data_IF_649029724461
#
_entry.id   IF_649029724461
#
_cell.length_a   1.000
_cell.length_b   1.000
_cell.length_c   1.000
_cell.angle_alpha   90.00
_cell.angle_beta   90.00
_cell.angle_gamma   90.00
#
_symmetry.space_group_name_H-M   'P 1'
#
loop_
_entity.id
_entity.type
_entity.pdbx_description
1 polymer ?
#
# COMPACT_ATOMS: atom_id res chain seq x y z
N UNK A 1 -6.28 -9.42 -3.96
CA UNK A 1 -7.08 -9.68 -4.99
C UNK A 1 -8.37 -10.88 -5.09
N UNK A 2 -9.39 -11.00 -5.52
CA UNK A 2 -10.12 -12.30 -5.81
C UNK A 2 -9.78 -13.25 -6.41
N UNK A 3 -9.91 -14.37 -6.13
CA UNK A 3 -10.15 -15.64 -6.67
C UNK A 3 -10.09 -15.70 -8.29
N UNK A 4 -11.21 -14.71 -8.61
CA UNK A 4 -12.48 -14.56 -10.13
C UNK A 4 -10.99 -13.87 -10.80
N UNK A 5 -10.25 -12.82 -9.97
CA UNK A 5 -9.67 -11.94 -10.36
C UNK A 5 -10.84 -10.09 -10.91
N UNK A 6 -12.00 -10.11 -10.23
CA UNK A 6 -12.71 -9.07 -10.71
C UNK A 6 -13.02 -7.99 -9.52
N UNK A 7 -12.33 -8.76 -8.09
CA UNK A 7 -12.30 -7.54 -7.29
C UNK A 7 -10.61 -7.59 -6.30
N UNK A 8 -10.71 -6.21 -6.17
CA UNK A 8 -9.05 -5.94 -5.12
C UNK A 8 -9.75 -5.25 -4.50
N UNK A 9 -8.49 -5.22 -3.09
CA UNK A 9 -8.82 -4.30 -2.23
C UNK A 9 -7.26 -3.71 -1.81
N UNK A 10 -7.45 -2.46 -0.92
CA UNK A 10 -5.94 -2.30 -0.16
C UNK A 10 -6.43 -1.61 1.14
N UNK A 11 -6.18 -2.02 2.50
CA UNK A 11 -5.75 -1.36 3.39
C UNK A 11 -4.51 -0.58 4.01
N UNK A 12 -4.50 0.51 4.34
CA UNK A 12 -3.75 0.63 4.79
C UNK A 12 -3.62 2.04 6.60
N UNK A 13 -3.31 1.38 7.44
CA UNK A 13 -3.22 2.02 8.82
C UNK A 13 -2.40 2.61 8.99
N UNK A 14 -2.50 3.87 9.09
CA UNK A 14 -1.40 5.36 9.64
C UNK A 14 -1.33 5.27 10.85
N UNK A 15 -0.32 5.92 11.14
CA UNK A 15 -0.08 6.97 12.46
C UNK A 15 1.10 7.80 11.73
N UNK A 16 0.86 8.98 12.12
CA UNK A 16 1.89 9.83 11.14
C UNK A 16 1.38 9.66 9.53
N UNK A 17 0.28 9.73 9.20
CA UNK A 17 -0.25 9.63 7.80
C UNK A 17 0.58 10.22 6.87
N UNK A 18 1.57 9.90 6.26
CA UNK A 18 2.43 10.82 5.42
C UNK A 18 2.30 10.85 4.07
N UNK A 19 0.94 10.51 3.79
CA UNK A 19 0.39 11.29 2.63
C UNK A 19 -0.62 12.65 3.29
N UNK A 20 -1.02 12.91 4.75
CA UNK A 20 -1.81 13.93 5.02
C UNK A 20 -1.29 15.24 4.41
N UNK A 21 -1.76 16.07 4.11
CA UNK A 21 -1.99 17.37 3.97
C UNK A 21 -1.83 18.48 5.42
N UNK A 22 -2.59 17.80 6.53
CA UNK A 22 -2.34 18.62 7.56
C UNK A 22 -1.89 17.85 8.28
N UNK A 23 -1.17 16.86 8.28
CA UNK A 23 0.46 16.65 8.97
C UNK A 23 1.46 17.34 8.34
N UNK A 24 1.63 17.56 7.14
CA UNK A 24 3.06 18.28 6.55
C UNK A 24 2.65 19.81 6.79
N UNK A 25 1.21 20.39 6.78
CA UNK A 25 1.13 21.42 7.23
C UNK A 25 1.11 21.87 8.71
N UNK A 26 0.74 21.23 9.59
CA UNK A 26 1.20 20.78 11.21
C UNK A 26 2.95 21.04 11.42
N UNK A 27 3.81 20.87 10.70
CA UNK A 27 5.19 20.57 10.42
C UNK A 27 5.50 19.52 10.63
N UNK A 28 4.58 18.13 10.67
CA UNK A 28 4.77 16.91 11.19
C UNK A 28 5.28 16.97 12.44
N UNK A 29 4.81 17.61 13.67
CA UNK A 29 5.04 17.41 14.76
C UNK A 29 4.76 16.50 15.77
N UNK A 30 3.38 16.07 15.75
CA UNK A 30 2.75 15.02 16.41
C UNK A 30 2.09 13.82 15.78
N UNK A 31 2.36 12.93 15.15
CA UNK A 31 1.96 11.82 14.51
C UNK A 31 0.67 11.42 14.93
N UNK A 32 0.66 11.23 16.41
CA UNK A 32 -0.29 10.47 16.53
C UNK A 32 -1.73 11.56 16.70
N UNK A 33 -1.74 12.77 16.30
CA UNK A 33 -2.98 13.21 16.15
C UNK A 33 -3.46 13.35 14.43
N UNK A 34 -2.74 12.68 13.69
CA UNK A 34 -2.92 12.39 11.78
C UNK A 34 -2.89 11.27 11.90
N UNK A 35 -3.53 10.35 12.07
CA UNK A 35 -4.26 8.97 12.29
C UNK A 35 -5.36 8.45 11.32
N UNK A 36 -5.35 7.30 10.54
CA UNK A 36 -6.21 7.55 9.28
C UNK A 36 -6.12 5.83 9.11
N UNK A 37 -7.07 5.41 8.48
CA UNK A 37 -7.05 3.81 7.64
C UNK A 37 -8.06 4.10 6.24
N UNK A 38 -6.65 4.11 5.65
CA UNK A 38 -7.18 3.96 4.15
C UNK A 38 -7.56 2.99 3.64
N UNK A 39 -9.29 3.00 2.99
CA UNK A 39 -9.58 1.53 2.37
C UNK A 39 -9.92 1.64 1.08
N UNK A 40 -9.42 1.10 0.03
CA UNK A 40 -9.95 1.42 -1.51
C UNK A 40 -10.44 -0.02 -1.97
N UNK A 41 -11.51 0.03 -2.37
CA UNK A 41 -11.69 -1.50 -3.22
C UNK A 41 -11.86 -0.86 -4.65
N UNK A 42 -11.47 -2.01 -5.28
CA UNK A 42 -11.00 -2.24 -6.59
C UNK A 42 -12.31 -2.84 -7.33
N UNK A 43 -12.06 -2.51 -8.63
CA UNK A 43 -13.52 -3.73 -9.33
C UNK A 43 -14.98 -2.89 -9.40
N UNK A 44 -16.02 -3.41 -9.73
CA UNK A 44 -17.43 -3.32 -9.69
C UNK A 44 -17.92 -2.81 -8.24
N UNK A 45 -18.50 -1.79 -8.10
CA UNK A 45 -18.91 -0.79 -7.30
C UNK A 45 -17.65 -0.77 -5.99
N UNK A 46 -16.61 -0.21 -7.07
CA UNK A 46 -15.55 0.59 -6.10
C UNK A 46 -16.27 1.82 -5.07
N UNK A 47 -15.00 1.52 -4.22
CA UNK A 47 -14.94 2.38 -3.11
C UNK A 47 -14.21 2.91 -2.44
N UNK A 48 -13.93 4.22 -2.21
CA UNK A 48 -12.48 4.64 -0.95
C UNK A 48 -13.03 5.59 -0.50
N UNK A 49 -12.43 5.27 0.70
CA UNK A 49 -11.99 6.39 2.14
C UNK A 49 -10.71 6.20 2.55
N UNK A 50 -10.65 7.85 3.19
CA UNK A 50 -9.41 7.55 4.18
C UNK A 50 -9.78 9.18 4.50
N UNK A 51 -10.47 9.13 6.30
CA UNK A 51 -11.02 9.84 6.99
C UNK A 51 -9.49 9.94 8.06
N UNK A 52 -8.90 11.48 7.77
CA UNK A 52 -8.38 11.43 9.24
C UNK A 52 -8.78 11.72 10.37
N UNK A 53 -7.69 10.96 11.35
CA UNK A 53 -8.79 11.93 12.75
C UNK A 53 -7.39 12.17 13.28
N UNK A 54 -8.28 12.98 14.67
CA UNK A 54 -6.88 13.09 15.49
C UNK A 54 -6.88 12.47 16.90
N UNK A 55 -6.24 12.23 17.73
CA UNK A 55 -5.48 11.83 18.70
C UNK A 55 -6.67 10.89 19.92
N UNK A 56 -7.65 11.64 19.56
CA UNK A 56 -8.65 11.56 20.48
C UNK A 56 -9.50 10.39 19.88
N UNK A 57 -9.35 9.67 18.70
CA UNK A 57 -10.11 8.72 17.86
C UNK A 57 -8.99 7.15 18.30
N UNK A 58 -7.79 7.28 18.67
CA UNK A 58 -6.49 6.30 18.85
C UNK A 58 -6.98 5.69 19.50
N UNK A 59 -7.09 4.09 19.55
CA UNK A 59 -6.84 3.16 21.02
C UNK A 59 -6.02 1.85 20.33
N UNK A 60 -4.70 2.02 20.66
CA UNK A 60 -3.68 0.97 20.00
C UNK A 60 -2.93 0.00 21.18
N UNK A 61 -3.02 -0.87 20.96
CA UNK A 61 -2.41 -2.13 21.17
C UNK A 61 -1.18 -2.95 20.70
N UNK A 62 -0.73 -3.91 21.48
CA UNK A 62 0.08 -5.02 21.05
C UNK A 62 -0.55 -5.92 20.03
N UNK A 63 -1.78 -5.97 19.85
CA UNK A 63 -2.51 -6.94 19.26
C UNK A 63 -3.69 -5.91 18.55
N UNK A 64 -3.70 -5.12 18.69
CA UNK A 64 -5.24 -4.22 18.36
C UNK A 64 -4.81 -2.85 17.55
N UNK A 65 -5.45 -2.06 16.33
CA UNK A 65 -4.87 -0.71 16.41
C UNK A 65 -6.87 0.10 15.97
N UNK A 66 -7.45 0.76 16.77
CA UNK A 66 -8.97 1.33 16.36
C UNK A 66 -8.39 3.31 16.33
N UNK A 67 -9.37 3.28 15.16
CA UNK A 67 -9.24 4.68 14.57
C UNK A 67 -10.67 5.02 14.48
N UNK A 68 -11.28 5.53 15.65
CA UNK A 68 -13.01 6.02 15.65
C UNK A 68 -13.44 4.98 15.51
N UNK A 69 -14.47 4.38 14.41
CA UNK A 69 -15.49 3.55 14.22
C UNK A 69 -14.69 2.30 13.89
N UNK A 70 -13.71 2.63 12.97
CA UNK A 70 -13.00 1.25 12.12
C UNK A 70 -11.82 0.62 13.54
N UNK A 71 -11.64 -0.62 12.71
CA UNK A 71 -10.76 -1.27 13.82
C UNK A 71 -9.73 -2.58 13.08
N UNK A 72 -8.32 -2.48 13.31
CA UNK A 72 -7.74 -3.70 13.35
C UNK A 72 -7.27 -4.54 14.20
N UNK A 73 -7.68 -5.68 14.31
CA UNK A 73 -7.34 -6.67 15.62
C UNK A 73 -6.26 -7.75 14.79
N UNK A 74 -5.66 -8.62 15.69
CA UNK A 74 -5.15 -10.07 15.46
C UNK A 74 -6.51 -11.02 16.48
N UNK A 75 -6.87 -11.46 15.71
CA UNK A 75 -7.63 -13.38 16.09
C UNK A 75 -6.66 -14.54 16.04
N UNK A 76 -5.99 -14.77 16.50
CA UNK A 76 -5.22 -16.05 16.77
C UNK A 76 -4.40 -15.74 15.45
N UNK A 77 -3.93 -16.19 14.08
CA UNK A 77 -2.97 -15.61 13.24
C UNK A 77 -4.35 -15.06 12.19
N UNK A 78 -5.18 -15.00 12.45
CA UNK A 78 -6.00 -13.99 11.30
C UNK A 78 -6.01 -12.19 12.16
N UNK A 79 -5.22 -11.69 11.12
CA UNK A 79 -5.76 -10.35 10.79
C UNK A 79 -7.40 -9.59 10.52
N UNK A 80 -7.90 -8.87 11.71
CA UNK A 80 -9.50 -8.70 11.54
C UNK A 80 -9.35 -7.20 11.38
N UNK A 81 -9.82 -6.72 10.24
CA UNK A 81 -10.10 -4.96 9.89
C UNK A 81 -11.73 -5.16 10.04
N UNK A 82 -12.20 -4.68 10.82
CA UNK A 82 -13.92 -4.07 10.43
C UNK A 82 -13.77 -2.49 10.31
N UNK A 83 -14.41 -2.49 9.08
CA UNK A 83 -14.24 -0.93 8.12
C UNK A 83 -15.49 -0.52 8.28
N UNK A 84 -16.00 1.19 8.97
CA UNK A 84 -16.72 1.60 9.02
C UNK A 84 -16.33 2.91 8.61
N UNK A 85 -16.50 3.06 7.43
CA UNK A 85 -15.99 4.31 6.89
C UNK A 85 -16.79 5.34 6.07
N UNK A 86 -16.99 6.69 5.46
CA UNK A 86 -17.66 7.40 4.55
C UNK A 86 -17.43 7.32 3.49
N UNK A 87 -17.46 7.19 2.38
CA UNK A 87 -16.82 7.78 0.87
C UNK A 87 -16.63 9.62 0.63
N UNK A 88 -15.57 9.98 0.08
CA UNK A 88 -15.76 11.27 -0.81
C UNK A 88 -15.38 11.19 -2.04
N UNK A 89 -16.05 12.50 -2.56
CA UNK A 89 -17.16 13.30 -2.24
C UNK A 89 -18.36 12.94 -2.13
N UNK A 90 -18.62 11.94 -2.50
CA UNK A 90 -20.10 11.48 -2.34
C UNK A 90 -19.96 10.54 -1.33
N UNK A 91 -21.21 10.48 -0.22
CA UNK A 91 -20.94 10.11 0.89
C UNK A 91 -21.93 8.64 1.45
N UNK A 92 -20.89 8.17 0.11
CA UNK A 92 -21.30 6.60 0.75
C UNK A 92 -20.88 5.46 1.79
N UNK A 93 -21.52 4.90 2.04
CA UNK A 93 -21.15 3.98 3.47
C UNK A 93 -20.27 2.93 2.78
N UNK A 94 -18.86 2.82 3.67
CA UNK A 94 -18.24 1.45 3.40
C UNK A 94 -18.11 1.07 4.66
N UNK A 95 -18.59 -0.58 4.92
CA UNK A 95 -19.01 -0.99 5.62
C UNK A 95 -19.12 -2.56 5.64
N UNK A 96 -18.09 -3.16 6.54
CA UNK A 96 -17.95 -4.87 6.77
C UNK A 96 -16.53 -4.96 7.23
N UNK A 97 -16.25 -6.30 7.20
CA UNK A 97 -14.96 -7.12 7.59
C UNK A 97 -14.25 -7.96 6.39
N UNK A 98 -12.86 -7.46 6.50
CA UNK A 98 -12.08 -7.63 5.90
C UNK A 98 -11.22 -8.84 6.63
N UNK A 99 -11.09 -10.10 6.56
CA UNK A 99 -10.28 -11.03 7.37
C UNK A 99 -8.58 -11.37 6.45
N UNK A 100 -7.59 -11.29 7.06
CA UNK A 100 -6.20 -11.53 6.32
C UNK A 100 -6.16 -12.52 7.12
N UNK A 101 -5.63 -13.81 6.78
CA UNK A 101 -4.52 -15.05 7.32
C UNK A 101 -2.96 -15.18 6.80
N UNK A 102 -2.40 -14.58 7.00
CA UNK A 102 -0.87 -15.25 6.51
C UNK A 102 -0.75 -16.57 6.31
N UNK A 103 -0.01 -17.13 5.08
CA UNK A 103 0.78 -18.24 4.87
C UNK A 103 2.09 -18.66 5.75
N UNK A 104 2.51 -17.52 5.69
CA UNK A 104 3.89 -17.59 6.48
C UNK A 104 3.96 -15.95 6.73
N UNK A 105 4.74 -15.78 8.05
CA UNK A 105 5.21 -14.33 8.24
C UNK A 105 7.12 -14.60 8.04
N UNK A 106 7.49 -13.14 8.21
CA UNK A 106 9.17 -13.69 8.43
C UNK A 106 9.64 -12.56 9.02
N UNK A 107 10.98 -12.40 9.48
CA UNK A 107 11.29 -11.48 10.74
C UNK A 107 12.43 -10.40 10.04
N UNK A 108 12.62 -10.39 8.30
CA UNK A 108 13.74 -9.55 8.01
C UNK A 108 13.01 -7.98 7.49
N UNK A 109 13.56 -6.83 8.28
CA UNK A 109 13.34 -5.76 7.93
C UNK A 109 14.69 -5.08 6.88
N UNK A 110 14.07 -4.28 6.19
CA UNK A 110 15.13 -3.45 4.75
C UNK A 110 15.18 -2.15 5.47
N UNK A 111 16.32 -1.04 5.20
CA UNK A 111 16.83 0.12 4.95
C UNK A 111 16.15 0.66 3.61
N UNK A 112 15.55 1.58 3.56
CA UNK A 112 15.24 1.92 2.01
C UNK A 112 16.20 3.15 1.71
N UNK A 113 17.16 3.88 2.78
CA UNK A 113 18.07 4.64 2.11
C UNK A 113 18.98 4.41 3.23
N UNK A 114 20.27 4.89 2.57
CA UNK A 114 21.76 4.99 3.08
C UNK A 114 21.87 5.05 4.31
N UNK A 115 20.75 6.09 4.78
CA UNK A 115 20.56 6.44 6.32
C UNK A 115 20.27 5.37 7.12
N UNK A 116 19.25 4.44 6.99
CA UNK A 116 18.45 3.86 7.48
C UNK A 116 17.54 4.47 8.35
N UNK A 117 17.02 5.75 7.92
CA UNK A 117 15.70 6.74 8.15
C UNK A 117 14.40 5.96 8.05
N UNK A 118 14.60 5.06 7.41
CA UNK A 118 13.05 4.51 6.48
C UNK A 118 13.27 3.23 6.43
N UNK A 119 12.27 2.50 6.64
CA UNK A 119 12.56 0.93 6.87
C UNK A 119 11.26 0.56 6.71
N UNK A 120 11.14 -1.15 5.88
CA UNK A 120 9.84 -1.82 4.92
C UNK A 120 10.52 -3.07 5.69
N UNK A 121 8.90 -3.41 5.96
CA UNK A 121 9.13 -5.10 6.36
C UNK A 121 8.29 -5.28 5.76
N UNK A 122 8.37 -6.60 4.86
CA UNK A 122 7.36 -7.05 4.20
C UNK A 122 7.15 -8.49 4.70
N UNK A 123 6.32 -8.33 6.35
CA UNK A 123 5.66 -9.03 7.12
C UNK A 123 5.07 -10.54 6.81
N UNK A 124 4.12 -10.87 5.86
CA UNK A 124 3.56 -11.89 5.72
C UNK A 124 3.81 -11.50 3.98
N UNK A 125 4.51 -12.13 2.82
CA UNK A 125 4.61 -11.64 1.76
C UNK A 125 3.04 -12.46 0.89
N UNK A 126 2.38 -13.29 1.29
CA UNK A 126 1.08 -14.12 0.65
C UNK A 126 0.35 -14.36 2.06
N UNK A 127 -0.47 -14.14 1.68
CA UNK A 127 -1.91 -15.07 2.12
C UNK A 127 -3.29 -15.18 1.87
N UNK A 128 -3.82 -15.86 2.75
CA UNK A 128 -5.23 -15.88 2.21
C UNK A 128 -6.36 -14.77 2.89
N UNK A 129 -6.96 -14.40 2.19
CA UNK A 129 -8.05 -13.16 2.14
C UNK A 129 -9.20 -13.29 2.02
N UNK A 130 -10.32 -12.82 2.97
CA UNK A 130 -11.77 -12.87 2.68
C UNK A 130 -12.63 -11.62 2.92
N UNK A 131 -12.99 -10.91 2.24
CA UNK A 131 -14.36 -9.69 2.64
C UNK A 131 -15.26 -9.46 2.10
N UNK A 132 -16.03 -9.34 3.46
CA UNK A 132 -17.87 -9.16 3.47
C UNK A 132 -17.79 -7.72 3.53
N UNK A 133 -18.23 -7.10 2.75
CA UNK A 133 -18.39 -5.74 2.65
C UNK A 133 -19.94 -6.05 2.42
N UNK A 134 -20.68 -5.52 3.90
CA UNK A 134 -22.04 -5.29 3.61
C UNK A 134 -22.44 -3.92 2.75
N UNK A 135 -21.87 -3.05 2.85
CA UNK A 135 -21.75 -1.57 1.74
C UNK A 135 -20.52 -1.55 1.12
N UNK A 136 -20.56 -1.86 -0.21
CA UNK A 136 -21.80 -2.47 -1.03
C UNK A 136 -22.39 -3.39 -1.45
N UNK A 137 -22.10 -4.48 -1.00
CA UNK A 137 -22.71 -6.10 -0.95
C UNK A 137 -22.01 -6.42 -1.22
N UNK A 138 -20.59 -6.68 -0.99
CA UNK A 138 -19.65 -7.17 -1.67
C UNK A 138 -19.36 -8.49 -0.95
N UNK A 139 -19.36 -10.25 -1.38
CA UNK A 139 -18.27 -11.08 -0.72
C UNK A 139 -17.28 -11.91 -1.36
N UNK A 140 -16.42 -12.22 -1.28
CA UNK A 140 -15.17 -12.35 -1.91
C UNK A 140 -14.00 -12.69 -1.32
N UNK A 141 -13.74 -14.33 -2.09
CA UNK A 141 -12.07 -14.81 -1.33
C UNK A 141 -10.92 -14.31 -2.12
N UNK A 142 -9.72 -14.53 -2.09
CA UNK A 142 -8.39 -14.09 -3.03
C UNK A 142 -7.34 -14.25 -2.14
N UNK A 143 -6.33 -13.80 -2.14
CA UNK A 143 -4.91 -13.93 -1.76
C UNK A 143 -4.86 -12.04 -1.76
N UNK A 144 -3.65 -11.79 -0.75
CA UNK A 144 -3.08 -10.72 -0.29
C UNK A 144 -1.81 -10.75 0.36
N UNK A 145 -1.35 -9.81 1.08
CA UNK A 145 -0.21 -9.74 1.36
C UNK A 145 -0.38 -8.37 2.47
N UNK A 146 0.70 -8.84 3.54
CA UNK A 146 1.06 -7.73 4.18
C UNK A 146 2.50 -6.85 4.82
N UNK A 147 2.52 -5.52 5.03
CA UNK A 147 3.68 -5.25 4.85
C UNK A 147 3.74 -3.84 5.71
N UNK A 148 4.79 -3.66 6.52
CA UNK A 148 4.38 -2.49 7.11
C UNK A 148 5.64 -1.24 6.98
N UNK A 149 5.61 -0.02 6.95
CA UNK A 149 7.18 1.22 6.28
C UNK A 149 6.84 2.01 8.24
N UNK A 150 7.96 2.30 8.49
CA UNK A 150 8.46 2.95 9.47
C UNK A 150 9.46 4.25 9.09
N UNK A 151 9.41 5.29 9.67
CA UNK A 151 10.10 6.41 9.25
C UNK A 151 10.12 7.59 10.08
N UNK A 152 11.72 7.81 10.26
CA UNK A 152 11.46 9.71 11.26
C UNK A 152 11.36 10.29 10.86
N UNK A 153 11.90 10.44 8.98
CA UNK A 153 11.42 12.30 8.30
C UNK A 153 10.48 11.97 7.06
N UNK A 154 10.19 12.88 6.66
CA UNK A 154 9.06 13.01 5.76
C UNK A 154 9.87 12.31 4.50
N UNK A 155 8.80 11.53 3.77
CA UNK A 155 8.72 10.96 2.12
C UNK A 155 10.12 11.62 1.16
N UNK A 156 9.26 13.04 1.44
CA UNK A 156 9.45 14.07 0.42
C UNK A 156 10.80 14.86 0.43
N UNK A 157 11.59 14.53 1.66
CA UNK A 157 12.65 15.20 2.45
C UNK A 157 13.50 14.16 1.70
N UNK A 158 13.39 13.31 1.64
CA UNK A 158 14.75 11.88 1.56
C UNK A 158 14.64 11.76 0.06
N UNK A 159 13.52 11.05 -0.77
CA UNK A 159 12.98 10.79 -1.68
C UNK A 159 12.81 11.62 -3.03
N UNK A 160 13.15 11.40 -4.42
CA UNK A 160 12.40 11.51 -5.39
C UNK A 160 11.30 10.74 -6.01
N UNK A 161 11.52 9.67 -5.20
CA UNK A 161 10.31 8.50 -5.99
C UNK A 161 10.54 6.87 -5.75
N UNK A 162 9.68 5.90 -5.83
CA UNK A 162 10.02 5.10 -6.11
C UNK A 162 9.53 4.04 -6.99
N UNK A 163 9.43 2.98 -7.24
CA UNK A 163 8.74 1.83 -7.74
C UNK A 163 9.27 0.65 -6.31
N UNK A 164 7.51 -0.14 -6.81
CA UNK A 164 7.74 -1.61 -5.81
C UNK A 164 6.40 -2.13 -6.47
N UNK A 165 6.87 -3.64 -6.42
CA UNK A 165 6.30 -4.93 -7.07
C UNK A 165 6.70 -6.10 -5.98
N UNK A 166 4.99 -6.61 -6.61
CA UNK A 166 5.26 -8.11 -5.64
C UNK A 166 4.22 -8.99 -6.79
N UNK A 167 5.27 -9.61 -6.91
CA UNK A 167 4.94 -11.47 -8.11
C UNK A 167 4.34 -12.30 -7.15
N UNK A 168 3.55 -13.19 -7.56
CA UNK A 168 3.38 -14.80 -7.08
C UNK A 168 3.51 -15.38 -7.64
N UNK A 169 4.79 -16.36 -7.53
CA UNK A 169 5.34 -17.01 -8.37
C UNK A 169 5.16 -18.42 -7.72
N UNK A 170 5.60 -19.48 -8.39
CA UNK A 170 5.16 -21.25 -7.80
C UNK A 170 5.21 -21.39 -6.07
N UNK A 171 6.85 -20.91 -5.84
CA UNK A 171 6.96 -21.70 -4.74
C UNK A 171 7.38 -20.36 -3.72
N UNK A 172 6.51 -19.34 -3.96
CA UNK A 172 6.27 -18.26 -3.14
C UNK A 172 5.91 -16.41 -3.57
N UNK A 173 6.86 -15.63 -3.08
CA UNK A 173 6.66 -14.46 -3.71
C UNK A 173 8.28 -13.71 -4.14
N UNK A 174 8.04 -12.94 -5.55
CA UNK A 174 9.25 -12.18 -5.79
C UNK A 174 8.86 -10.93 -5.28
N UNK A 175 9.77 -10.00 -4.63
CA UNK A 175 9.93 -8.53 -4.72
C UNK A 175 10.69 -7.81 -4.84
N UNK A 176 10.58 -6.53 -5.39
CA UNK A 176 11.30 -5.27 -6.01
C UNK A 176 11.01 -4.27 -5.15
N UNK A 177 11.88 -3.74 -4.92
CA UNK A 177 11.67 -2.09 -4.13
C UNK A 177 12.79 -1.09 -4.31
N UNK A 178 12.66 -0.06 -5.23
CA UNK A 178 13.90 0.75 -5.73
C UNK A 178 13.35 2.34 -5.37
N UNK A 179 13.81 2.52 -4.00
CA UNK A 179 13.44 3.70 -4.00
C UNK A 179 14.97 4.78 -4.32
N UNK A 180 14.15 6.16 -4.86
CA UNK A 180 15.59 7.29 -5.72
C UNK A 180 15.62 8.15 -4.49
N UNK A 181 16.89 7.90 -3.82
CA UNK A 181 17.20 8.73 -3.15
C UNK A 181 17.60 10.22 -3.48
N UNK A 182 16.97 10.89 -2.63
CA UNK A 182 17.80 12.74 -3.47
C UNK A 182 19.03 13.15 -3.24
N UNK A 183 19.78 12.10 -2.44
CA UNK A 183 21.33 12.18 -2.20
C UNK A 183 21.70 11.86 -3.58
N UNK A 184 21.09 11.18 -4.67
CA UNK A 184 21.68 10.54 -6.19
C UNK A 184 21.98 9.39 -5.42
N UNK A 185 21.90 8.84 -4.37
CA UNK A 185 22.46 7.02 -3.76
C UNK A 185 20.59 6.28 -4.13
N UNK A 186 20.99 5.32 -5.12
CA UNK A 186 20.51 4.39 -5.65
C UNK A 186 20.46 2.86 -4.44
N UNK A 187 19.29 2.44 -4.23
CA UNK A 187 19.16 1.37 -3.74
C UNK A 187 18.02 0.30 -4.50
N UNK A 188 18.44 -0.93 -4.69
CA UNK A 188 17.62 -1.75 -5.53
C UNK A 188 17.35 -3.14 -4.14
N UNK A 189 16.38 -3.16 -3.64
CA UNK A 189 15.84 -4.36 -3.07
C UNK A 189 15.19 -5.21 -4.11
N UNK A 190 16.39 -6.69 -4.15
CA UNK A 190 15.21 -7.37 -4.98
C UNK A 190 15.22 -9.14 -4.32
N UNK A 191 14.25 -9.40 -3.91
CA UNK A 191 14.08 -10.75 -2.84
C UNK A 191 13.40 -12.16 -3.39
N UNK A 192 13.23 -13.08 -2.92
CA UNK A 192 12.27 -14.15 -3.08
C UNK A 192 11.92 -14.92 -2.01
N UNK A 193 10.61 -14.85 -1.46
CA UNK A 193 10.83 -15.48 -0.53
C UNK A 193 9.79 -16.74 -0.52
N UNK A 194 10.44 -17.59 -0.20
CA UNK A 194 9.72 -18.76 0.11
C UNK A 194 8.70 -19.61 0.62
N UNK A 195 7.58 -20.69 0.29
CA UNK A 195 7.08 -20.96 1.34
C UNK A 195 6.96 -20.91 2.89
N UNK A 196 8.14 -20.76 3.10
CA UNK A 196 8.62 -20.86 4.65
C UNK A 196 9.41 -20.00 4.79
N UNK A 197 8.97 -19.00 4.80
CA UNK A 197 9.26 -17.46 4.88
C UNK A 197 10.80 -16.85 4.88
N UNK A 198 11.74 -18.07 4.18
CA UNK A 198 12.64 -18.01 3.85
C UNK A 198 13.30 -16.74 3.12
N UNK A 199 13.84 -15.70 3.84
CA UNK A 199 14.19 -14.58 2.08
C UNK A 199 15.95 -14.51 2.07
N UNK A 200 15.55 -14.62 0.52
CA UNK A 200 16.41 -14.71 -0.28
C UNK A 200 16.72 -13.48 -1.18
N UNK A 201 17.95 -12.92 -1.25
CA UNK A 201 18.76 -12.06 -2.59
C UNK A 201 18.37 -12.62 -3.55
N UNK A 202 17.75 -11.92 -4.43
CA UNK A 202 18.13 -12.41 -6.18
C UNK A 202 18.92 -11.32 -6.83
N UNK A 203 19.41 -11.62 -8.18
CA UNK A 203 19.74 -11.22 -9.09
C UNK A 203 18.05 -10.37 -9.59
N UNK A 204 18.75 -8.98 -9.76
CA UNK A 204 17.69 -8.24 -10.24
C UNK A 204 17.83 -8.09 -11.82
N UNK A 205 16.39 -8.39 -12.75
CA UNK A 205 15.64 -8.58 -13.42
C UNK A 205 16.29 -7.31 -14.64
N UNK A 206 15.89 -7.23 -15.89
CA UNK A 206 15.98 -6.09 -16.08
C UNK A 206 14.89 -5.22 -16.40
N UNK A 207 15.00 -3.41 -16.41
CA UNK A 207 13.91 -2.63 -16.36
C UNK A 207 13.19 -2.64 -17.39
N UNK A 208 12.07 -2.68 -17.45
CA UNK A 208 10.90 -2.70 -18.26
C UNK A 208 10.03 -1.48 -18.28
N UNK A 209 9.79 -0.39 -19.41
CA UNK A 209 8.83 0.16 -19.13
C UNK A 209 7.87 -0.03 -19.04
N UNK A 210 6.93 0.72 -18.67
CA UNK A 210 5.16 0.52 -18.74
C UNK A 210 4.82 1.74 -19.34
N UNK A 211 3.43 1.62 -19.88
CA UNK A 211 2.16 2.52 -20.30
C UNK A 211 2.26 3.43 -18.89
N UNK A 212 2.58 4.88 -19.28
CA UNK A 212 1.57 5.97 -18.89
C UNK A 212 0.50 6.18 -18.56
N UNK A 213 0.01 6.58 -17.39
CA UNK A 213 -1.52 6.77 -16.91
C UNK A 213 -2.32 7.82 -17.61
N UNK A 214 -3.40 8.64 -17.13
CA UNK A 214 -3.81 9.64 -17.22
C UNK A 214 -3.25 10.70 -17.13
N UNK A 215 -2.88 10.80 -15.63
CA UNK A 215 -1.79 11.33 -14.71
C UNK A 215 -0.52 11.69 -15.59
N UNK A 216 -0.34 10.76 -16.60
CA UNK A 216 1.42 10.84 -16.91
C UNK A 216 2.57 10.47 -15.75
N UNK A 217 2.37 9.92 -14.35
CA UNK A 217 3.71 9.35 -13.55
C UNK A 217 4.22 8.25 -14.04
N UNK A 218 5.26 8.25 -14.32
CA UNK A 218 6.30 7.44 -14.70
C UNK A 218 6.30 5.76 -14.06
N UNK A 219 5.94 4.67 -14.77
CA UNK A 219 5.77 3.43 -15.07
C UNK A 219 7.36 2.63 -14.87
N UNK A 220 7.57 1.65 -14.89
CA UNK A 220 8.65 0.92 -15.23
C UNK A 220 8.37 -0.25 -13.68
N UNK A 221 8.96 -1.26 -14.42
CA UNK A 221 8.96 -2.61 -13.22
C UNK A 221 10.33 -3.57 -13.60
N UNK A 222 10.68 -4.43 -12.70
CA UNK A 222 11.41 -5.39 -13.24
C UNK A 222 10.91 -6.87 -14.10
N UNK A 223 11.36 -7.08 -14.78
CA UNK A 223 11.37 -9.04 -15.64
C UNK A 223 12.00 -8.91 -17.11
N UNK A 224 11.91 -10.13 -16.82
CA UNK A 224 12.84 -10.75 -17.94
C UNK A 224 12.61 -10.77 -19.79
N UNK A 225 11.29 -10.67 -19.57
CA UNK A 225 10.86 -10.43 -21.42
C UNK A 225 10.04 -9.05 -20.54
N UNK A 226 10.51 -8.03 -21.74
CA UNK A 226 9.44 -6.93 -21.85
C UNK A 226 8.16 -7.15 -22.75
N UNK A 227 8.34 -8.27 -23.82
CA UNK A 227 6.96 -8.18 -25.01
C UNK A 227 6.11 -8.99 -24.12
N UNK A 228 6.00 -9.98 -22.91
CA UNK A 228 5.43 -10.52 -22.16
C UNK A 228 4.96 -9.54 -20.75
N UNK A 229 5.27 -8.62 -20.73
CA UNK A 229 5.43 -7.35 -19.78
C UNK A 229 4.14 -6.38 -19.63
N UNK A 230 3.11 -6.40 -19.00
CA UNK A 230 2.16 -5.75 -19.18
C UNK A 230 1.38 -5.27 -17.76
N UNK A 231 0.75 -4.02 -18.09
CA UNK A 231 -0.33 -4.00 -17.22
C UNK A 231 -1.84 -4.34 -17.86
N UNK A 232 -2.17 -5.24 -16.76
CA UNK A 232 -3.71 -6.05 -16.86
C UNK A 232 -4.68 -5.10 -16.40
N UNK A 233 -5.12 -3.94 -15.22
CA UNK A 233 -5.64 -3.76 -14.79
C UNK A 233 -4.64 -2.53 -13.85
N UNK A 234 -5.40 -0.98 -13.91
CA UNK A 234 -4.86 0.15 -13.02
C UNK A 234 -5.84 0.41 -12.25
N UNK A 235 -5.47 0.10 -10.95
CA UNK A 235 -6.31 0.13 -9.75
C UNK A 235 -6.48 1.74 -9.24
N UNK A 236 -5.28 2.37 -9.39
CA UNK A 236 -4.90 3.85 -8.71
C UNK A 236 -4.36 4.41 -9.93
N UNK A 237 -4.80 5.65 -10.59
CA UNK A 237 -3.99 6.57 -11.47
C UNK A 237 -4.22 8.03 -10.61
N UNK A 238 -3.71 8.36 -9.98
CA UNK A 238 -3.17 9.54 -9.47
C UNK A 238 -2.10 10.57 -9.76
N UNK A 239 -2.54 11.93 -9.42
CA UNK A 239 -1.35 12.97 -10.13
C UNK A 239 0.17 12.95 -9.80
N UNK A 240 0.80 11.73 -8.23
CA UNK A 240 1.69 12.02 -7.99
C UNK A 240 1.93 9.97 -7.86
N UNK A 241 1.15 9.38 -8.10
CA UNK A 241 0.54 7.81 -7.22
C UNK A 241 0.50 7.00 -8.36
N UNK A 242 0.56 5.66 -8.89
CA UNK A 242 -0.18 4.82 -9.55
C UNK A 242 -0.58 3.56 -8.80
N UNK A 243 -1.36 2.57 -8.59
CA UNK A 243 -1.27 1.69 -8.88
C UNK A 243 -1.81 0.76 -9.79
N UNK A 244 -1.21 -0.75 -10.24
CA UNK A 244 -1.74 -1.62 -10.88
C UNK A 244 -1.58 -2.78 -10.97
N UNK A 245 -2.13 -3.95 -11.43
CA UNK A 245 -2.15 -4.86 -11.35
C UNK A 245 -1.12 -5.76 -13.11
N UNK A 246 -0.33 -6.38 -12.80
CA UNK A 246 0.39 -6.92 -13.68
C UNK A 246 0.90 -8.07 -13.98
N UNK A 247 1.22 -8.13 -15.45
CA UNK A 247 1.99 -9.51 -15.51
C UNK A 247 3.24 -9.24 -16.11
N UNK A 248 4.24 -9.99 -15.30
CA UNK A 248 5.28 -10.04 -15.66
C UNK A 248 6.21 -11.25 -16.19
N UNK A 249 7.49 -11.46 -16.07
CA UNK A 249 8.34 -12.80 -16.53
C UNK A 249 9.47 -12.90 -15.37
N UNK A 250 9.12 -14.29 -14.54
CA UNK A 250 10.22 -14.28 -13.56
C UNK A 250 10.82 -15.93 -13.60
N UNK A 251 11.97 -16.04 -13.96
CA UNK A 251 12.31 -17.44 -14.09
C UNK A 251 12.01 -17.90 -15.56
N UNK A 252 11.43 -17.30 -16.54
CA UNK A 252 10.79 -17.63 -18.04
C UNK A 252 9.76 -17.75 -17.39
N UNK A 253 8.76 -17.35 -16.37
CA UNK A 253 7.50 -18.14 -16.27
C UNK A 253 6.56 -16.44 -16.26
N UNK A 254 5.20 -16.62 -16.77
CA UNK A 254 4.04 -15.35 -16.35
C UNK A 254 3.49 -15.39 -14.86
N UNK A 255 4.14 -14.36 -14.65
CA UNK A 255 3.92 -14.22 -12.80
C UNK A 255 2.73 -12.96 -12.48
N UNK A 256 1.49 -13.12 -12.19
CA UNK A 256 0.40 -12.11 -11.84
C UNK A 256 1.68 -11.01 -10.41
N UNK A 257 1.44 -10.02 -10.97
CA UNK A 257 2.22 -8.77 -9.91
C UNK A 257 1.08 -7.52 -9.61
N UNK A 258 1.57 -7.18 -8.25
CA UNK A 258 1.10 -5.70 -8.22
C UNK A 258 2.21 -4.69 -8.09
N UNK A 259 2.14 -3.69 -8.94
CA UNK A 259 2.91 -2.81 -9.42
C UNK A 259 2.50 -0.75 -8.83
N UNK A 260 3.58 -0.48 -7.92
CA UNK A 260 3.18 0.61 -7.10
C UNK A 260 4.38 1.93 -8.15
N UNK A 261 3.86 2.76 -8.42
CA UNK A 261 4.84 4.04 -8.83
C UNK A 261 4.66 5.62 -7.97
N UNK A 262 5.63 5.79 -7.03
CA UNK A 262 5.65 7.07 -6.66
C UNK A 262 6.62 7.89 -6.71
N UNK A 263 5.38 9.45 -7.23
CA UNK A 263 6.77 10.65 -7.43
C UNK A 263 6.41 11.63 -6.63
N UNK A 264 7.49 11.82 -5.50
CA UNK A 264 7.95 12.67 -4.77
C UNK A 264 7.72 14.17 -4.85
N UNK A 265 8.34 14.49 -5.84
CA UNK A 265 8.37 15.66 -6.53
C UNK A 265 6.96 16.59 -6.57
N UNK A 266 6.31 15.44 -7.47
CA UNK A 266 4.58 15.49 -7.72
C UNK A 266 4.11 15.76 -6.58
N UNK A 267 4.44 14.86 -5.27
CA UNK A 267 3.65 14.66 -4.14
C UNK A 267 4.03 16.11 -3.21
N UNK A 268 5.11 16.70 -2.71
CA UNK A 268 5.60 17.45 -2.46
C UNK A 268 5.12 19.15 -3.13
N UNK A 269 4.69 19.17 -4.49
CA UNK A 269 3.91 20.16 -5.12
C UNK A 269 3.06 20.96 -4.58
N UNK A 270 2.65 22.46 -4.43
CA UNK A 270 1.54 23.25 -3.52
C UNK A 270 0.67 22.71 -3.88
N UNK A 271 0.12 22.83 -5.01
CA UNK A 271 -1.05 22.52 -6.04
C UNK A 271 -1.26 20.82 -5.81
N UNK A 272 -0.54 20.17 -5.93
CA UNK A 272 -1.17 18.59 -5.03
C UNK A 272 -1.46 18.60 -3.93
N UNK A 273 -0.40 19.25 -2.92
CA UNK A 273 -0.57 19.31 -0.99
C UNK A 273 -2.44 20.15 -1.05
N UNK A 274 -2.86 21.08 -2.18
CA UNK A 274 -3.95 21.62 -2.01
C UNK A 274 -5.17 20.87 -2.40
N UNK A 275 -4.73 19.73 -3.48
CA UNK A 275 -6.14 19.00 -4.05
C UNK A 275 -6.52 18.08 -3.21
N UNK A 276 -5.20 17.56 -2.03
CA UNK A 276 -5.38 16.34 -0.54
C UNK A 276 -6.83 16.26 -0.11
N UNK A 277 -7.29 17.31 0.70
CA UNK A 277 -8.36 17.53 1.33
C UNK A 277 -9.49 17.67 0.84
N UNK A 278 -10.20 17.64 -0.25
CA UNK A 278 -11.32 17.01 -1.35
C UNK A 278 -11.51 15.66 -0.93
N UNK A 279 -10.61 15.24 -1.27
CA UNK A 279 -10.34 13.48 -1.22
C UNK A 279 -10.06 13.44 0.23
N UNK A 280 -9.07 13.86 1.34
CA UNK A 280 -9.35 13.13 2.45
C UNK A 280 -9.94 14.12 3.68
N UNK A 281 -11.28 14.02 4.03
CA UNK A 281 -11.44 14.87 4.90
C UNK A 281 -10.65 14.36 6.31
N UNK A 282 -10.78 15.74 7.36
CA UNK A 282 -10.25 15.62 8.88
C UNK A 282 -11.16 15.77 9.92
N UNK A 283 -11.06 15.29 10.94
CA UNK A 283 -11.87 14.88 11.53
C UNK A 283 -11.34 15.34 12.94
N UNK A 284 -10.47 16.55 13.60
CA UNK A 284 -10.03 16.48 14.46
C UNK A 284 -10.01 16.27 16.00
N UNK A 285 -11.33 16.10 16.23
CA UNK A 285 -12.32 15.95 17.62
C UNK A 285 -13.40 14.29 17.56
N UNK A 286 -13.05 13.68 18.29
CA UNK A 286 -13.69 12.63 18.26
C UNK A 286 -14.87 12.21 19.53
N UNK A 287 -16.02 12.42 19.33
CA UNK A 287 -16.91 11.99 20.32
C UNK A 287 -17.67 10.57 20.80
N UNK A 288 -16.93 9.89 20.55
CA UNK A 288 -17.58 8.19 20.15
C UNK A 288 -18.69 8.03 19.18
#
# INVERSE_FOLDING_TARGET
MSDDGRHGLSVIAFIGSVFSPYYAWSGRNDPYDHIAINVALYGPKARWAMTERGKGALDDGPDHFTVGPSALRWEGNTLVIDVDEVTVPWPLRLKGQIRFTPDVSQPTHFALDTTARHHWWPYAPFGRIEANIDKPGLSWQGHGYADTNTGTTALEADFSGWTWSRASVEDGAVMFYEPQERSGAHKTIAIHVDAHGTVTEIDTPPRVDLNKGFWGVTRDTRSEDPSQTRITETFVDAPFYTRDALQMVLGGRRCPAVHESLNLDRFASPIVKLMLPFKMPRRAKWSG
#
